data_IF_608763619253
#
_entry.id   IF_608763619253
#
_cell.length_a   1.000
_cell.length_b   1.000
_cell.length_c   1.000
_cell.angle_alpha   90.00
_cell.angle_beta   90.00
_cell.angle_gamma   90.00
#
_symmetry.space_group_name_H-M   'P 1'
#
loop_
_entity.id
_entity.type
_entity.pdbx_description
1 polymer ?
#
# COMPACT_ATOMS: atom_id res chain seq x y z
N UNK A 1 -83.09 36.51 19.65
CA UNK A 1 -81.85 36.19 20.47
C UNK A 1 -81.01 34.80 19.87
N UNK A 2 -80.93 33.85 18.41
CA UNK A 2 -80.91 33.27 17.91
C UNK A 2 -79.38 32.83 17.37
N UNK A 3 -79.23 34.53 17.06
CA UNK A 3 -77.94 34.93 16.16
C UNK A 3 -76.09 34.89 16.81
N UNK A 4 -76.51 35.19 18.52
CA UNK A 4 -74.90 34.98 19.20
C UNK A 4 -74.55 33.54 19.47
N UNK A 5 -75.22 32.41 19.69
CA UNK A 5 -75.10 30.95 19.76
C UNK A 5 -74.29 30.52 17.88
N UNK A 6 -74.59 30.28 16.72
CA UNK A 6 -73.71 30.24 16.19
C UNK A 6 -72.82 30.86 15.72
N UNK A 7 -72.21 32.10 15.94
CA UNK A 7 -71.02 32.46 16.19
C UNK A 7 -70.06 32.08 16.16
N UNK A 8 -70.21 31.35 17.82
CA UNK A 8 -69.88 30.86 18.95
C UNK A 8 -69.03 29.45 18.71
N UNK A 9 -69.96 28.50 17.65
CA UNK A 9 -69.79 27.44 17.40
C UNK A 9 -68.53 27.37 16.32
N UNK A 10 -69.17 28.74 15.48
CA UNK A 10 -68.32 28.67 14.31
C UNK A 10 -67.05 29.00 14.27
N UNK A 11 -66.37 30.12 15.43
CA UNK A 11 -64.89 30.25 16.48
C UNK A 11 -64.47 28.85 16.91
N UNK A 12 -65.18 27.97 17.31
CA UNK A 12 -64.84 26.87 17.54
C UNK A 12 -64.11 25.85 16.50
N UNK A 13 -65.43 26.02 15.91
CA UNK A 13 -64.64 24.88 14.51
C UNK A 13 -63.57 25.77 13.56
N UNK A 14 -63.32 26.92 13.72
CA UNK A 14 -62.08 27.66 13.09
C UNK A 14 -60.70 27.64 13.86
N UNK A 15 -60.83 27.08 15.14
CA UNK A 15 -59.93 27.09 16.23
C UNK A 15 -59.70 25.17 15.86
N UNK A 16 -60.39 24.57 15.89
CA UNK A 16 -60.14 22.97 15.30
C UNK A 16 -59.29 23.11 14.01
N UNK A 17 -59.22 23.83 12.62
CA UNK A 17 -59.32 23.66 11.31
C UNK A 17 -57.87 24.76 11.74
N UNK A 18 -57.73 25.40 12.59
CA UNK A 18 -56.05 26.12 12.83
C UNK A 18 -55.23 25.05 13.43
N UNK A 19 -55.62 24.18 14.53
CA UNK A 19 -55.29 23.31 14.68
C UNK A 19 -54.56 22.19 14.22
N UNK A 20 -55.43 21.38 13.32
CA UNK A 20 -55.11 20.58 11.92
C UNK A 20 -54.23 21.27 11.48
N UNK A 21 -54.00 22.38 10.97
CA UNK A 21 -53.29 22.94 9.69
C UNK A 21 -51.29 22.68 10.45
N UNK A 22 -51.53 23.33 12.12
CA UNK A 22 -50.49 23.42 12.79
C UNK A 22 -49.93 21.51 12.35
N UNK A 23 -50.98 20.90 13.20
CA UNK A 23 -50.61 19.78 13.25
C UNK A 23 -49.69 18.85 11.78
N UNK A 24 -50.30 19.15 10.89
CA UNK A 24 -49.62 18.33 9.73
C UNK A 24 -48.31 19.12 9.42
N UNK A 25 -48.46 20.61 9.55
CA UNK A 25 -47.40 21.39 9.49
C UNK A 25 -46.01 20.54 10.22
N UNK A 26 -46.31 20.65 11.55
CA UNK A 26 -45.54 19.73 12.17
C UNK A 26 -45.03 18.67 12.11
N UNK A 27 -45.83 17.39 11.72
CA UNK A 27 -45.51 16.11 10.78
C UNK A 27 -44.39 16.04 9.70
N UNK A 28 -45.07 17.39 8.83
CA UNK A 28 -43.59 17.70 7.60
C UNK A 28 -43.19 17.81 7.86
N UNK A 29 -42.71 18.84 8.95
CA UNK A 29 -41.68 19.36 9.43
C UNK A 29 -40.53 17.59 10.32
N UNK A 30 -41.45 17.13 11.04
CA UNK A 30 -40.57 16.22 11.62
C UNK A 30 -40.06 15.32 10.55
N UNK A 31 -40.48 14.84 9.33
CA UNK A 31 -40.60 14.03 8.62
C UNK A 31 -38.83 14.87 7.69
N UNK A 32 -38.83 15.97 7.73
CA UNK A 32 -37.42 16.32 6.71
C UNK A 32 -36.47 16.23 7.87
N UNK A 33 -37.04 16.64 9.16
CA UNK A 33 -35.86 16.58 10.20
C UNK A 33 -35.11 15.03 10.69
N UNK A 34 -36.24 14.06 10.27
CA UNK A 34 -36.31 12.35 10.44
C UNK A 34 -34.87 12.06 9.55
N UNK A 35 -35.75 12.61 8.50
CA UNK A 35 -34.43 12.17 6.83
C UNK A 35 -33.40 12.46 7.02
N UNK A 36 -33.16 13.98 7.26
CA UNK A 36 -31.63 14.47 7.49
C UNK A 36 -31.23 13.51 8.37
N UNK A 37 -31.13 13.09 9.81
CA UNK A 37 -31.03 12.33 10.91
C UNK A 37 -30.67 11.24 10.37
N UNK A 38 -31.10 10.38 9.57
CA UNK A 38 -31.13 9.39 8.59
C UNK A 38 -29.81 9.46 8.07
N UNK A 39 -29.84 10.06 6.90
CA UNK A 39 -28.80 10.55 6.13
C UNK A 39 -27.46 11.15 6.84
N UNK A 40 -27.10 11.26 8.06
CA UNK A 40 -26.55 11.61 8.39
C UNK A 40 -25.50 10.38 9.17
N UNK A 41 -26.85 9.81 9.96
CA UNK A 41 -26.86 8.80 10.42
C UNK A 41 -26.04 7.37 9.55
N UNK A 42 -26.58 7.57 8.39
CA UNK A 42 -25.87 6.30 7.33
C UNK A 42 -24.74 6.91 6.87
N UNK A 43 -24.29 7.88 7.00
CA UNK A 43 -23.29 8.77 6.34
C UNK A 43 -22.09 8.27 6.99
N UNK A 44 -21.86 8.69 8.26
CA UNK A 44 -21.46 8.34 9.61
C UNK A 44 -20.93 7.06 9.60
N UNK A 45 -22.36 6.14 9.42
CA UNK A 45 -21.91 4.48 9.67
C UNK A 45 -20.98 4.27 8.25
N UNK A 46 -21.36 4.43 7.15
CA UNK A 46 -20.33 3.90 6.09
C UNK A 46 -18.97 4.57 5.88
N UNK A 47 -18.90 5.84 6.68
CA UNK A 47 -17.49 6.29 6.94
C UNK A 47 -16.58 5.47 7.83
N UNK A 48 -17.23 5.68 9.13
CA UNK A 48 -16.83 4.17 10.36
C UNK A 48 -16.52 3.20 9.83
N UNK A 49 -17.05 2.33 8.80
CA UNK A 49 -16.35 1.00 8.40
C UNK A 49 -15.62 1.12 7.31
N UNK A 50 -15.62 2.12 6.25
CA UNK A 50 -14.98 1.97 5.72
C UNK A 50 -13.55 2.29 6.27
N UNK A 51 -13.72 3.43 7.10
CA UNK A 51 -12.28 3.85 7.78
C UNK A 51 -11.99 2.44 8.85
N UNK A 52 -12.69 2.06 9.54
CA UNK A 52 -12.35 0.48 10.23
C UNK A 52 -11.67 -0.37 9.29
N UNK A 53 -12.09 -0.73 8.21
CA UNK A 53 -11.56 -1.49 7.26
C UNK A 53 -10.15 -0.80 6.25
N UNK A 54 -9.89 0.00 6.19
CA UNK A 54 -8.81 0.97 6.33
C UNK A 54 -7.46 1.16 7.29
N UNK A 55 -8.18 1.04 8.58
CA UNK A 55 -7.04 0.92 9.76
C UNK A 55 -6.57 -0.84 9.75
N UNK A 56 -7.89 -1.54 9.75
CA UNK A 56 -7.25 -3.07 9.63
C UNK A 56 -6.42 -3.71 8.33
N UNK A 57 -6.75 -2.86 7.23
CA UNK A 57 -5.57 -3.69 6.16
C UNK A 57 -4.90 -2.67 6.55
N UNK A 58 -4.22 -1.37 6.77
CA UNK A 58 -3.09 -0.56 7.23
C UNK A 58 -2.22 -1.29 8.55
N UNK A 59 -3.09 -1.97 9.44
CA UNK A 59 -1.77 -2.45 10.55
C UNK A 59 -1.77 -3.98 10.28
N UNK A 60 -2.78 -4.78 9.77
CA UNK A 60 -2.74 -5.77 9.38
C UNK A 60 -1.79 -6.49 8.10
N UNK A 61 -2.02 -5.63 6.75
CA UNK A 61 -1.50 -5.56 5.84
C UNK A 61 0.45 -5.36 5.73
N UNK A 62 1.37 -5.40 5.38
CA UNK A 62 2.69 -5.24 4.67
C UNK A 62 3.46 -6.41 4.15
N UNK A 63 4.49 -5.80 4.14
CA UNK A 63 5.65 -6.76 3.20
C UNK A 63 6.63 -6.87 4.16
N UNK A 64 7.32 -7.87 4.38
CA UNK A 64 8.61 -8.82 5.68
C UNK A 64 9.90 -9.04 4.48
N UNK A 65 11.18 -8.41 4.86
CA UNK A 65 12.33 -8.46 4.20
C UNK A 65 12.65 -9.86 4.70
N UNK A 66 13.09 -11.07 4.10
CA UNK A 66 13.44 -12.32 4.50
C UNK A 66 14.73 -12.13 4.29
N UNK A 67 15.28 -11.70 3.44
CA UNK A 67 17.08 -11.45 3.52
C UNK A 67 17.13 -10.46 2.66
N UNK A 68 18.64 -10.69 2.47
CA UNK A 68 19.30 -9.38 1.82
C UNK A 68 20.42 -9.73 0.92
N UNK A 69 20.70 -10.20 -0.44
CA UNK A 69 21.98 -10.71 -0.81
C UNK A 69 22.63 -9.30 -1.52
N UNK A 70 24.01 -9.70 -1.63
CA UNK A 70 24.50 -8.30 -2.41
C UNK A 70 25.93 -9.28 -3.55
N UNK A 71 25.81 -8.90 -4.29
CA UNK A 71 26.68 -10.14 -5.80
C UNK A 71 27.94 -8.64 -5.75
N UNK A 72 29.16 -9.28 -5.05
CA UNK A 72 30.20 -8.70 -5.42
C UNK A 72 30.99 -8.91 -6.87
N UNK A 73 31.32 -7.58 -7.34
CA UNK A 73 32.31 -7.99 -8.72
C UNK A 73 33.13 -6.68 -8.60
N UNK A 74 34.61 -7.51 -8.51
CA UNK A 74 35.65 -6.62 -8.11
C UNK A 74 35.78 -5.85 -7.07
N UNK A 75 35.30 -6.39 -6.09
CA UNK A 75 35.29 -5.92 -4.61
C UNK A 75 34.93 -4.47 -4.45
N UNK A 76 33.09 -4.26 -4.94
CA UNK A 76 32.46 -3.57 -4.75
C UNK A 76 30.99 -4.39 -5.04
N UNK A 77 30.31 -3.96 -3.75
CA UNK A 77 28.69 -5.21 -4.50
C UNK A 77 28.12 -3.64 -5.04
N UNK A 78 27.92 -4.70 -6.45
CA UNK A 78 27.25 -3.63 -7.20
C UNK A 78 25.50 -4.09 -7.89
N UNK A 79 25.22 -5.27 -7.66
CA UNK A 79 23.42 -5.81 -7.03
C UNK A 79 23.56 -6.09 -5.75
N UNK A 80 22.18 -5.86 -5.91
CA UNK A 80 21.33 -6.07 -4.34
C UNK A 80 20.23 -7.04 -5.19
N UNK A 81 20.28 -8.30 -4.19
CA UNK A 81 18.81 -9.15 -4.33
C UNK A 81 18.31 -8.87 -2.86
N UNK A 82 16.96 -8.25 -2.50
CA UNK A 82 16.44 -8.25 -1.61
C UNK A 82 14.85 -9.33 -2.06
N UNK A 83 15.22 -10.19 -1.00
CA UNK A 83 14.01 -11.45 -0.99
C UNK A 83 12.81 -10.77 -0.37
N UNK A 84 11.54 -10.57 -0.36
CA UNK A 84 10.24 -10.13 0.14
C UNK A 84 9.38 -11.22 0.30
N UNK A 85 8.63 -10.97 1.21
CA UNK A 85 7.17 -12.26 1.15
C UNK A 85 6.44 -10.92 1.64
N UNK A 86 4.91 -11.42 1.38
CA UNK A 86 3.57 -10.77 2.50
C UNK A 86 3.60 -11.22 3.39
N UNK A 87 3.41 -10.58 4.42
CA UNK A 87 2.60 -10.43 5.90
C UNK A 87 1.61 -11.97 5.39
N UNK A 88 1.72 -13.00 6.63
CA UNK A 88 0.54 -13.79 6.60
C UNK A 88 -0.83 -12.65 7.09
N UNK A 89 -1.80 -13.22 6.42
CA UNK A 89 -2.86 -12.33 6.40
C UNK A 89 -3.19 -10.92 5.81
N UNK A 90 -2.26 -10.43 4.63
CA UNK A 90 -2.30 -9.69 3.35
C UNK A 90 -3.29 -9.83 2.24
N UNK A 91 -3.93 -8.88 2.01
CA UNK A 91 -4.71 -9.37 0.69
C UNK A 91 -3.26 -9.28 -0.83
N UNK A 92 -3.94 -9.67 -1.70
CA UNK A 92 -2.99 -9.13 -3.03
C UNK A 92 -2.38 -7.90 -2.85
N UNK A 93 -1.02 -7.65 -2.65
CA UNK A 93 -0.04 -6.91 -3.07
C UNK A 93 0.33 -6.36 -4.46
N UNK A 94 0.06 -5.28 -5.00
CA UNK A 94 0.45 -4.44 -6.45
C UNK A 94 1.85 -4.01 -6.00
N UNK A 95 3.07 -4.99 -6.63
CA UNK A 95 3.96 -3.81 -7.24
C UNK A 95 4.34 -2.86 -7.51
N UNK A 96 3.62 -2.64 -8.93
CA UNK A 96 4.13 -1.64 -9.81
C UNK A 96 3.98 -0.39 -8.88
N UNK A 97 3.10 0.00 -8.05
CA UNK A 97 3.31 1.36 -7.11
C UNK A 97 4.13 1.45 -6.70
N UNK A 98 4.70 0.30 -5.97
CA UNK A 98 5.47 0.34 -4.80
C UNK A 98 7.18 0.44 -5.22
N UNK A 99 7.19 1.55 -4.12
CA UNK A 99 8.46 2.73 -3.87
C UNK A 99 9.37 1.92 -3.11
N UNK A 100 10.91 1.94 -3.23
CA UNK A 100 12.28 1.48 -2.69
C UNK A 100 13.09 2.97 -2.66
N UNK A 101 12.49 3.09 -0.75
CA UNK A 101 14.51 3.98 -0.71
C UNK A 101 14.95 3.55 -0.19
N UNK A 102 16.58 4.07 -0.45
CA UNK A 102 17.61 2.94 -0.20
C UNK A 102 18.68 4.32 -0.27
N UNK A 103 19.44 4.08 1.00
CA UNK A 103 20.74 5.39 1.68
C UNK A 103 22.00 4.56 2.13
N UNK A 104 22.72 5.71 1.65
CA UNK A 104 24.35 5.28 1.75
C UNK A 104 24.82 6.39 3.13
N UNK A 105 23.75 7.01 3.77
CA UNK A 105 23.90 8.11 4.77
C UNK A 105 24.68 9.20 4.44
N UNK A 106 24.67 9.49 2.92
CA UNK A 106 25.73 10.23 2.14
C UNK A 106 24.49 10.82 0.63
N UNK A 107 24.10 10.03 0.18
CA UNK A 107 22.68 10.21 -0.69
C UNK A 107 21.73 9.06 -0.52
N UNK A 108 20.70 9.73 -0.48
CA UNK A 108 19.52 8.67 -0.81
C UNK A 108 19.09 8.74 -2.11
N UNK A 109 18.27 7.74 -2.42
CA UNK A 109 17.44 7.63 -3.86
C UNK A 109 16.97 7.32 -3.23
N UNK A 110 15.34 7.40 -4.57
CA UNK A 110 14.23 6.50 -5.01
C UNK A 110 13.97 5.50 -6.13
N UNK A 111 13.79 4.50 -6.02
CA UNK A 111 13.38 3.65 -6.92
C UNK A 111 12.02 2.97 -7.51
N UNK A 112 11.94 3.17 -8.54
CA UNK A 112 10.20 2.89 -8.55
C UNK A 112 10.38 1.26 -9.45
N UNK A 113 9.14 0.76 -9.83
CA UNK A 113 9.29 -0.97 -10.67
C UNK A 113 9.74 -0.27 -12.16
N UNK A 114 11.04 -0.58 -12.89
CA UNK A 114 11.26 -0.42 -14.28
C UNK A 114 10.58 -0.93 -15.09
N UNK A 115 9.12 -1.37 -14.99
CA UNK A 115 7.97 -2.17 -15.55
C UNK A 115 7.89 -3.53 -16.57
N UNK A 116 7.46 -3.56 -17.12
CA UNK A 116 7.98 -5.19 -17.69
C UNK A 116 8.66 -5.96 -18.35
N UNK A 117 10.23 -5.15 -18.70
CA UNK A 117 11.18 -5.65 -18.85
C UNK A 117 12.36 -5.78 -17.76
N UNK A 118 11.76 -5.27 -16.71
CA UNK A 118 12.11 -5.59 -15.44
C UNK A 118 11.46 -6.50 -14.82
N UNK A 119 10.81 -7.40 -15.22
CA UNK A 119 10.42 -8.02 -14.88
C UNK A 119 10.63 -10.17 -15.33
N UNK A 120 10.84 -11.02 -14.31
CA UNK A 120 11.19 -12.08 -14.80
C UNK A 120 10.35 -13.11 -13.84
N UNK A 121 10.01 -14.15 -14.62
CA UNK A 121 9.72 -15.44 -13.94
C UNK A 121 10.75 -16.79 -13.52
N UNK A 122 10.58 -17.54 -12.35
CA UNK A 122 10.91 -18.28 -11.88
C UNK A 122 11.47 -19.18 -13.08
N UNK A 123 10.77 -19.62 -13.85
CA UNK A 123 11.05 -20.49 -14.88
C UNK A 123 12.05 -20.01 -16.17
N UNK A 124 12.63 -18.82 -16.27
CA UNK A 124 13.24 -17.80 -17.20
C UNK A 124 14.59 -17.34 -16.34
N UNK A 125 14.66 -17.68 -15.02
CA UNK A 125 16.09 -17.47 -14.40
C UNK A 125 16.75 -19.08 -14.55
N UNK A 126 15.94 -20.03 -14.57
CA UNK A 126 17.08 -21.11 -14.66
C UNK A 126 18.15 -21.88 -13.68
N UNK A 127 17.63 -20.75 -12.47
CA UNK A 127 18.59 -21.23 -11.78
C UNK A 127 19.54 -20.19 -11.16
N UNK A 128 20.06 -19.81 -12.15
CA UNK A 128 21.16 -18.21 -12.15
C UNK A 128 20.19 -17.29 -11.76
N UNK A 129 20.21 -16.28 -10.37
CA UNK A 129 19.43 -15.17 -9.97
C UNK A 129 21.02 -13.72 -10.68
N UNK A 130 22.19 -14.37 -10.55
CA UNK A 130 23.31 -13.17 -11.11
C UNK A 130 23.34 -12.41 -12.11
N UNK A 131 23.00 -13.65 -12.91
CA UNK A 131 23.08 -13.69 -14.94
C UNK A 131 21.35 -13.51 -15.19
N UNK A 132 20.71 -13.83 -14.65
CA UNK A 132 18.83 -13.97 -15.26
C UNK A 132 18.10 -12.82 -14.48
N UNK A 133 18.73 -12.60 -13.21
CA UNK A 133 17.85 -11.68 -12.49
C UNK A 133 17.75 -10.34 -13.24
N UNK A 134 16.74 -9.94 -13.04
CA UNK A 134 16.55 -8.62 -13.15
C UNK A 134 16.40 -7.20 -12.30
N UNK A 135 17.78 -6.33 -12.17
CA UNK A 135 18.15 -5.23 -10.97
C UNK A 135 18.03 -4.04 -11.51
N UNK A 136 17.07 -3.74 -12.26
CA UNK A 136 16.85 -2.60 -12.66
C UNK A 136 17.84 -1.30 -13.08
N UNK A 137 17.78 -0.12 -13.15
CA UNK A 137 18.94 0.95 -13.49
C UNK A 137 19.16 2.08 -12.53
N UNK A 138 19.49 3.09 -13.07
CA UNK A 138 19.70 4.23 -12.12
C UNK A 138 18.13 4.57 -11.04
N UNK A 139 17.14 4.46 -11.51
CA UNK A 139 16.03 4.77 -10.59
C UNK A 139 14.99 4.45 -10.35
N UNK A 140 15.35 2.87 -11.19
CA UNK A 140 14.03 0.99 -10.96
C UNK A 140 14.71 0.38 -10.13
N UNK A 141 14.43 -0.33 -10.29
CA UNK A 141 14.40 -1.76 -9.67
C UNK A 141 13.53 -2.89 -10.42
N UNK A 142 14.34 -3.87 -10.42
CA UNK A 142 13.91 -4.73 -10.90
C UNK A 142 13.25 -6.14 -10.25
N UNK A 143 11.90 -6.48 -10.22
CA UNK A 143 11.60 -7.98 -9.83
C UNK A 143 11.27 -9.03 -10.22
N UNK A 144 12.29 -10.07 -9.35
CA UNK A 144 12.12 -11.81 -10.12
C UNK A 144 11.83 -12.03 -9.32
N UNK A 145 10.69 -13.18 -9.41
CA UNK A 145 9.55 -14.21 -8.98
C UNK A 145 10.59 -15.46 -8.59
N UNK A 146 10.37 -15.96 -7.45
CA UNK A 146 11.19 -17.08 -7.13
C UNK A 146 10.02 -18.32 -6.99
N UNK A 147 8.46 -18.19 -6.11
CA UNK A 147 8.12 -18.62 -6.11
C UNK A 147 6.40 -18.02 -6.03
N UNK A 148 5.63 -18.33 -7.37
CA UNK A 148 4.08 -18.15 -7.47
C UNK A 148 3.82 -19.38 -7.37
N UNK A 149 2.80 -19.65 -6.76
CA UNK A 149 1.98 -21.26 -7.12
C UNK A 149 0.40 -20.38 -7.95
N UNK A 150 0.01 -19.20 -8.13
CA UNK A 150 -1.18 -19.02 -9.16
C UNK A 150 -0.54 -18.15 -10.16
N UNK A 151 0.27 -18.00 -10.50
CA UNK A 151 1.08 -17.01 -11.51
C UNK A 151 0.40 -15.99 -11.44
N UNK A 152 0.19 -14.96 -10.69
CA UNK A 152 -0.78 -13.73 -10.20
C UNK A 152 0.21 -12.62 -10.78
N UNK A 153 1.53 -13.20 -10.32
CA UNK A 153 3.02 -12.12 -10.61
C UNK A 153 3.44 -11.81 -12.18
N UNK A 154 2.75 -11.62 -13.09
CA UNK A 154 3.16 -10.98 -14.49
C UNK A 154 3.90 -9.73 -14.32
N UNK A 155 4.24 -9.80 -15.75
CA UNK A 155 4.95 -8.49 -16.15
C UNK A 155 4.09 -7.33 -16.34
N UNK A 156 2.99 -7.81 -15.96
CA UNK A 156 2.26 -6.37 -16.52
C UNK A 156 1.77 -5.90 -15.39
N UNK A 157 1.24 -7.03 -14.37
CA UNK A 157 0.39 -6.47 -13.48
C UNK A 157 1.52 -7.21 -11.97
N UNK A 158 2.16 -6.89 -11.32
CA UNK A 158 3.11 -7.81 -10.42
C UNK A 158 2.71 -7.68 -9.08
N UNK A 159 1.46 -8.58 -9.04
CA UNK A 159 0.23 -8.90 -8.17
C UNK A 159 1.14 -9.96 -7.15
N UNK A 160 1.82 -9.84 -5.61
CA UNK A 160 2.20 -10.57 -4.78
C UNK A 160 1.24 -11.02 -3.27
N UNK A 161 0.99 -12.16 -3.62
CA UNK A 161 -0.44 -12.75 -2.29
C UNK A 161 0.56 -13.80 -1.80
N UNK A 162 -0.21 -14.70 -0.47
CA UNK A 162 0.44 -15.03 0.63
C UNK A 162 1.34 -16.26 0.07
N UNK A 163 2.12 -16.14 0.87
CA UNK A 163 3.31 -17.93 0.37
C UNK A 163 3.93 -17.53 -1.05
N UNK A 164 4.02 -16.29 -1.90
CA UNK A 164 5.09 -15.91 -3.20
C UNK A 164 6.05 -15.59 -2.41
N UNK A 165 7.09 -15.60 -2.73
CA UNK A 165 8.24 -15.34 -2.48
C UNK A 165 8.91 -14.54 -3.57
N UNK A 166 9.44 -13.19 -3.33
CA UNK A 166 10.15 -12.11 -4.91
C UNK A 166 11.24 -11.72 -4.67
N UNK A 167 12.22 -11.55 -5.50
CA UNK A 167 13.55 -10.85 -5.47
C UNK A 167 12.97 -9.32 -6.06
N UNK A 168 13.26 -8.34 -5.42
CA UNK A 168 13.54 -7.20 -5.54
C UNK A 168 15.09 -6.89 -5.90
N UNK A 169 15.50 -6.36 -6.87
CA UNK A 169 16.63 -6.67 -7.66
C UNK A 169 17.11 -5.06 -7.86
N UNK A 170 18.22 -4.28 -7.50
CA UNK A 170 19.09 -3.44 -7.31
C UNK A 170 20.46 -3.25 -7.83
N UNK A 171 20.38 -2.27 -8.79
CA UNK A 171 21.97 -2.48 -9.66
C UNK A 171 22.56 -1.19 -8.52
N UNK A 172 23.28 -1.08 -7.92
CA UNK A 172 23.71 -0.14 -6.74
C UNK A 172 24.94 0.60 -7.73
N UNK A 173 25.84 -0.33 -8.53
CA UNK A 173 26.23 0.25 -9.55
C UNK A 173 25.65 1.74 -10.29
N UNK A 174 24.81 1.47 -10.75
CA UNK A 174 23.97 2.83 -11.25
C UNK A 174 23.09 3.73 -10.47
N UNK A 175 22.72 2.85 -9.44
CA UNK A 175 22.03 4.01 -8.30
C UNK A 175 22.84 4.85 -7.55
N UNK A 176 24.01 3.81 -6.75
CA UNK A 176 25.28 4.95 -6.78
C UNK A 176 26.10 5.24 -7.70
N UNK A 177 25.93 5.68 -8.33
CA UNK A 177 27.01 6.60 -9.46
C UNK A 177 28.51 6.75 -9.06
N UNK A 178 28.15 7.88 -7.99
CA UNK A 178 29.54 8.52 -7.17
C UNK A 178 30.84 7.37 -6.67
N UNK A 179 29.83 5.98 -6.19
CA UNK A 179 30.68 4.94 -5.56
C UNK A 179 31.18 3.72 -6.76
N UNK A 180 30.12 4.02 -7.82
CA UNK A 180 29.87 2.57 -8.88
C UNK A 180 29.51 1.13 -7.87
N UNK A 181 28.98 1.24 -6.73
CA UNK A 181 28.89 0.10 -6.17
C UNK A 181 29.05 0.49 -4.67
N UNK A 182 28.36 -0.51 -3.48
CA UNK A 182 28.93 -0.53 -2.07
C UNK A 182 30.50 -1.09 -1.96
N UNK A 183 31.00 -0.10 -1.00
CA UNK A 183 32.23 -0.04 -0.55
C UNK A 183 31.98 -1.18 0.33
N UNK A 184 32.77 -1.75 1.23
CA UNK A 184 33.45 -2.37 2.54
C UNK A 184 32.75 -1.73 3.73
N UNK A 185 32.54 -2.05 4.89
CA UNK A 185 32.03 -1.05 5.72
C UNK A 185 31.07 0.12 5.63
N UNK A 186 30.53 -0.03 4.85
CA UNK A 186 28.72 1.07 4.37
C UNK A 186 28.13 0.62 5.63
N UNK A 187 27.13 1.69 5.68
CA UNK A 187 25.79 1.19 6.44
C UNK A 187 25.06 1.89 5.16
N UNK A 188 24.03 0.91 5.04
CA UNK A 188 22.80 0.97 4.13
C UNK A 188 21.83 1.21 4.58
N UNK A 189 20.64 1.97 5.03
CA UNK A 189 19.44 1.75 5.19
C UNK A 189 18.38 2.07 4.25
N UNK A 190 17.43 1.66 3.73
CA UNK A 190 16.02 1.41 3.18
C UNK A 190 15.06 1.17 3.45
N UNK A 191 14.25 1.33 2.77
CA UNK A 191 12.61 1.11 3.38
C UNK A 191 11.60 1.07 2.09
N UNK A 192 11.23 -0.44 2.26
CA UNK A 192 9.98 -0.29 0.86
C UNK A 192 8.59 -0.31 1.08
N UNK A 193 8.27 0.99 0.57
CA UNK A 193 6.89 1.53 0.36
C UNK A 193 6.03 0.71 -0.15
N UNK A 194 4.82 0.33 -0.07
CA UNK A 194 3.97 -0.25 -0.53
C UNK A 194 2.65 0.68 -0.74
N UNK A 195 1.38 0.75 -1.51
CA UNK A 195 0.81 1.22 -1.66
C UNK A 195 -0.49 1.69 0.00
N UNK A 196 -0.79 0.21 0.03
CA UNK A 196 -1.28 0.18 1.64
C UNK A 196 -0.76 -1.08 2.36
N UNK A 197 -0.72 -0.62 3.49
CA UNK A 197 0.43 -1.57 4.84
C UNK A 197 1.45 -1.18 5.38
N UNK A 198 1.89 -2.14 5.96
CA UNK A 198 3.33 -1.66 6.80
C UNK A 198 4.88 -1.45 6.05
N UNK A 199 5.46 -0.81 5.56
CA UNK A 199 6.59 -0.93 4.63
C UNK A 199 7.76 -2.18 5.05
N UNK A 200 8.02 -2.41 4.32
CA UNK A 200 9.49 -3.65 4.90
C UNK A 200 10.36 -2.59 4.80
N UNK A 201 11.32 -2.90 6.39
CA UNK A 201 12.64 -2.06 6.44
C UNK A 201 14.07 -3.21 6.28
N UNK A 202 14.82 -2.00 5.43
CA UNK A 202 16.33 -2.61 4.90
C UNK A 202 17.32 -1.93 5.69
N UNK A 203 18.01 -2.82 6.30
CA UNK A 203 19.32 -2.05 6.96
C UNK A 203 20.60 -2.89 7.56
N UNK A 204 21.17 -2.62 6.51
CA UNK A 204 22.48 -3.83 6.81
C UNK A 204 24.26 -2.61 6.92
N UNK A 205 24.93 -3.49 7.35
CA UNK A 205 26.81 -2.71 7.11
C UNK A 205 27.32 -3.71 6.71
N UNK A 206 27.66 -3.25 5.12
CA UNK A 206 28.53 -4.41 4.39
C UNK A 206 29.55 -4.74 5.57
N UNK A 207 29.94 -5.74 5.14
CA UNK A 207 31.65 -6.00 5.82
C UNK A 207 32.89 -5.60 5.46
N UNK A 208 33.77 -5.81 6.00
CA UNK A 208 34.97 -5.35 5.87
C UNK A 208 35.96 -5.72 4.76
N UNK A 209 35.32 -6.79 4.09
CA UNK A 209 36.09 -7.08 2.74
C UNK A 209 35.16 -7.95 2.40
N UNK A 210 35.35 -7.98 0.72
CA UNK A 210 34.29 -9.06 0.54
C UNK A 210 35.14 -10.23 -0.39
N UNK A 211 35.06 -11.60 -0.09
CA UNK A 211 35.72 -12.73 0.05
C UNK A 211 35.13 -13.16 -1.42
N UNK A 212 33.74 -13.48 -1.06
CA UNK A 212 32.81 -14.35 -1.76
C UNK A 212 32.56 -13.59 -2.83
N UNK A 213 31.73 -14.00 -3.95
CA UNK A 213 31.08 -13.43 -4.83
C UNK A 213 29.35 -12.83 -4.45
N UNK A 214 29.03 -13.71 -3.48
CA UNK A 214 27.51 -13.66 -3.28
C UNK A 214 27.43 -13.35 -1.74
N UNK A 215 27.30 -12.53 -1.46
CA UNK A 215 27.57 -12.13 0.53
C UNK A 215 25.64 -11.93 0.91
N UNK A 216 25.12 -12.69 1.93
CA UNK A 216 24.58 -12.08 2.75
C UNK A 216 24.49 -11.51 4.06
N UNK A 217 23.44 -10.79 3.34
CA UNK A 217 23.75 -9.31 3.80
C UNK A 217 22.90 -9.06 5.43
N UNK A 218 22.04 -9.19 5.42
CA UNK A 218 20.88 -9.34 5.99
C UNK A 218 20.43 -10.94 6.43
#
# INVERSE_FOLDING_TARGET
MGCIRNRRKNQFAAIGIGAMIVFIAMVLVAGIAASVLFQTSTRLEMQALQTGQETITDTSTGVTVYGVEGFNESGLIKKLAIEITPKAGSPDMDLENTIIEISDGSEKHILSFGGSGEHVNSSEINGDIETNGKFGGTTTFGITVLQDADESCTSSTPIIGYGDHVILGISTSDVFSTNSGLSPRTDIEGMILIEEGAPGIIGFTTPSSYVDSIIELQ
#
